data_IF_032188599845
#
_entry.id   IF_032188599845
#
_cell.length_a   1.000
_cell.length_b   1.000
_cell.length_c   1.000
_cell.angle_alpha   90.00
_cell.angle_beta   90.00
_cell.angle_gamma   90.00
#
_symmetry.space_group_name_H-M   'P 1'
#
loop_
_entity.id
_entity.type
_entity.pdbx_description
1 polymer ?
#
# COMPACT_ATOMS: atom_id res chain seq x y z
N UNK A 1 -19.52 4.14 -5.40
CA UNK A 1 -18.31 3.79 -6.52
C UNK A 1 -17.64 2.23 -6.88
N UNK A 2 -17.06 1.89 -6.78
CA UNK A 2 -16.72 0.71 -7.79
C UNK A 2 -16.32 -0.37 -6.66
N UNK A 3 -15.39 0.38 -5.46
CA UNK A 3 -14.86 -0.11 -4.49
C UNK A 3 -16.09 -0.70 -3.03
N UNK A 4 -17.07 -0.19 -3.66
CA UNK A 4 -18.69 -0.28 -2.40
C UNK A 4 -19.21 -1.56 -3.13
N UNK A 5 -19.12 -1.85 -5.11
CA UNK A 5 -20.29 -2.94 -4.92
C UNK A 5 -19.40 -4.38 -5.16
N UNK A 6 -17.60 -3.78 -4.81
CA UNK A 6 -16.65 -5.22 -4.83
C UNK A 6 -16.95 -6.69 -4.29
N UNK A 7 -16.66 -7.69 -4.82
CA UNK A 7 -17.22 -9.12 -3.45
C UNK A 7 -16.66 -8.73 -2.25
N UNK A 8 -16.69 -9.19 -1.36
CA UNK A 8 -16.33 -8.78 0.18
C UNK A 8 -15.11 -10.11 0.34
N UNK A 9 -13.43 -10.13 0.43
CA UNK A 9 -13.43 -11.29 0.42
C UNK A 9 -12.17 -11.47 1.46
N UNK A 10 -12.31 -12.58 2.46
CA UNK A 10 -11.66 -12.00 3.77
C UNK A 10 -9.91 -13.34 3.43
N UNK A 11 -8.94 -12.54 3.83
CA UNK A 11 -7.35 -13.31 3.67
C UNK A 11 -7.17 -12.93 4.84
N UNK A 12 -7.46 -14.42 5.77
CA UNK A 12 -6.76 -14.54 7.39
C UNK A 12 -7.79 -13.63 8.27
N UNK A 13 -7.32 -13.13 8.65
CA UNK A 13 -8.08 -11.97 9.79
C UNK A 13 -8.19 -10.72 9.10
N UNK A 14 -8.15 -10.46 8.14
CA UNK A 14 -8.44 -9.11 7.38
C UNK A 14 -9.24 -9.50 6.18
N UNK A 15 -10.06 -8.20 6.06
CA UNK A 15 -11.04 -8.35 5.06
C UNK A 15 -11.27 -7.08 3.72
N UNK A 16 -11.48 -7.34 2.77
CA UNK A 16 -11.37 -6.37 1.58
C UNK A 16 -12.68 -6.46 0.55
N UNK A 17 -12.26 -5.42 -0.27
CA UNK A 17 -13.97 -5.18 -0.95
C UNK A 17 -15.23 -4.70 -0.32
N UNK A 18 -16.41 -4.43 -1.12
CA UNK A 18 -17.75 -4.14 -0.70
C UNK A 18 -17.46 -2.91 0.52
N UNK A 19 -16.57 -1.81 0.26
CA UNK A 19 -16.36 -0.19 0.80
C UNK A 19 -15.41 -0.26 2.20
N UNK A 20 -14.95 -1.56 2.19
CA UNK A 20 -14.06 -2.07 3.78
C UNK A 20 -12.77 -0.74 3.36
N UNK A 21 -12.41 -0.36 3.97
CA UNK A 21 -10.71 -0.23 4.13
C UNK A 21 -9.56 -0.79 3.69
N UNK A 22 -9.32 0.04 2.82
CA UNK A 22 -8.03 -0.19 1.62
C UNK A 22 -6.61 -0.81 2.25
N UNK A 23 -6.49 -1.94 2.13
CA UNK A 23 -5.06 -2.59 3.36
C UNK A 23 -3.68 -2.02 1.93
N UNK A 24 -2.88 -2.01 2.87
CA UNK A 24 -1.41 -2.28 2.23
C UNK A 24 -0.89 -3.04 2.51
N UNK A 25 -0.75 -3.50 1.16
CA UNK A 25 -0.01 -5.04 1.18
C UNK A 25 1.64 -4.76 0.80
N UNK A 26 2.77 -5.36 1.49
CA UNK A 26 4.16 -5.68 1.24
C UNK A 26 4.77 -6.41 0.06
N UNK A 27 6.07 -6.99 0.50
CA UNK A 27 6.66 -7.72 0.00
C UNK A 27 8.34 -7.79 1.12
N UNK A 28 8.20 -9.02 1.03
CA UNK A 28 9.72 -9.31 1.79
C UNK A 28 10.40 -9.49 0.74
N UNK A 29 11.95 -8.96 0.62
CA UNK A 29 12.97 -9.39 0.33
C UNK A 29 14.10 -10.17 0.82
N UNK A 30 13.79 -10.78 2.25
CA UNK A 30 14.09 -11.74 2.71
C UNK A 30 14.36 -12.97 1.79
N UNK A 31 15.10 -14.14 1.95
CA UNK A 31 14.76 -15.73 1.43
C UNK A 31 13.69 -15.97 2.46
N UNK A 32 12.56 -16.46 2.19
CA UNK A 32 11.31 -16.98 2.58
C UNK A 32 11.52 -18.43 3.65
N UNK A 33 12.77 -19.37 3.12
CA UNK A 33 13.72 -19.84 4.05
C UNK A 33 14.04 -19.43 5.16
N UNK A 34 14.51 -18.34 5.14
CA UNK A 34 15.25 -17.93 5.91
C UNK A 34 13.60 -16.94 7.28
N UNK A 35 13.50 -18.29 8.18
CA UNK A 35 12.78 -18.36 9.13
C UNK A 35 12.78 -17.03 9.66
N UNK A 36 13.79 -16.98 10.43
CA UNK A 36 14.00 -15.70 11.58
C UNK A 36 13.99 -14.27 10.93
N UNK A 37 15.02 -13.98 9.90
CA UNK A 37 15.24 -12.86 9.03
C UNK A 37 13.54 -12.53 8.26
N UNK A 38 13.10 -13.49 8.11
CA UNK A 38 11.80 -12.81 7.24
C UNK A 38 10.67 -12.67 8.24
N UNK A 39 10.48 -13.20 9.34
CA UNK A 39 9.89 -13.09 10.80
C UNK A 39 9.92 -11.90 11.40
N UNK A 40 11.45 -11.26 11.26
CA UNK A 40 11.55 -10.04 11.86
C UNK A 40 11.48 -8.85 11.04
N UNK A 41 11.23 -9.15 9.65
CA UNK A 41 10.97 -8.31 8.70
C UNK A 41 9.46 -8.04 8.68
N UNK A 42 8.70 -9.22 8.74
CA UNK A 42 7.42 -8.98 8.35
C UNK A 42 6.95 -7.93 10.15
N UNK A 43 7.55 -8.59 10.86
CA UNK A 43 6.94 -7.50 12.38
C UNK A 43 7.36 -6.41 12.51
N UNK A 44 8.64 -6.19 11.98
CA UNK A 44 8.91 -4.56 11.21
C UNK A 44 7.75 -3.83 10.72
N UNK A 45 7.92 -4.27 9.42
CA UNK A 45 6.58 -3.88 8.47
C UNK A 45 5.22 -3.86 8.98
N UNK A 46 4.82 -4.67 9.95
CA UNK A 46 3.85 -4.70 10.79
C UNK A 46 3.52 -3.79 11.97
N UNK A 47 5.17 -3.44 12.38
CA UNK A 47 4.57 -2.41 13.33
C UNK A 47 4.32 -0.84 12.55
N UNK A 48 5.16 -0.80 11.56
CA UNK A 48 5.01 0.41 10.32
C UNK A 48 3.28 0.75 9.67
N UNK A 49 2.83 -0.41 10.01
CA UNK A 49 1.30 -0.44 9.69
C UNK A 49 1.26 -0.95 8.42
N UNK A 50 1.56 -2.24 7.98
CA UNK A 50 1.66 -3.12 6.65
C UNK A 50 0.53 -4.16 7.30
N UNK A 51 -0.43 -4.16 6.62
CA UNK A 51 -2.26 -5.38 6.76
C UNK A 51 -1.77 -6.36 6.36
N UNK A 52 -1.20 -6.65 5.21
CA UNK A 52 -0.91 -7.86 4.62
C UNK A 52 0.52 -8.37 3.63
N UNK A 53 1.40 -9.28 4.16
CA UNK A 53 2.66 -9.15 3.43
C UNK A 53 2.39 -10.74 2.28
N UNK A 54 3.64 -10.23 1.56
CA UNK A 54 3.62 -11.70 0.45
C UNK A 54 5.14 -11.84 0.60
N UNK A 55 5.29 -12.96 0.51
CA UNK A 55 6.58 -13.87 0.38
C UNK A 55 6.60 -14.68 -0.91
N UNK A 56 7.58 -14.71 -1.27
CA UNK A 56 8.40 -15.50 -2.73
C UNK A 56 8.58 -17.08 -2.07
N UNK A 57 8.09 -18.01 -3.25
CA UNK A 57 7.99 -19.09 -2.77
C UNK A 57 8.61 -20.03 -3.91
N UNK A 58 9.97 -19.81 -4.34
CA UNK A 58 10.24 -20.48 -5.34
C UNK A 58 10.89 -22.06 -5.59
N UNK A 59 11.06 -22.52 -4.25
CA UNK A 59 10.80 -23.89 -3.99
C UNK A 59 9.97 -24.69 -2.80
N UNK A 60 10.38 -25.88 -2.47
CA UNK A 60 9.18 -26.65 -1.58
C UNK A 60 10.06 -26.31 -0.15
N UNK A 61 11.26 -26.06 0.19
CA UNK A 61 11.70 -25.45 1.58
C UNK A 61 10.89 -24.02 2.24
N UNK A 62 10.84 -23.36 0.79
CA UNK A 62 10.11 -22.05 1.04
C UNK A 62 8.72 -21.96 1.34
N UNK A 63 7.86 -23.15 1.07
CA UNK A 63 6.66 -23.48 0.86
C UNK A 63 6.55 -23.96 2.27
N UNK A 64 7.05 -24.61 3.17
CA UNK A 64 7.61 -25.26 4.29
C UNK A 64 7.68 -24.36 5.66
N UNK A 65 8.58 -23.54 4.98
CA UNK A 65 9.00 -22.33 6.08
C UNK A 65 7.25 -21.45 6.08
N UNK A 66 6.66 -21.37 5.20
CA UNK A 66 5.50 -20.64 6.05
C UNK A 66 4.71 -21.22 7.04
N UNK A 67 4.95 -22.40 7.54
CA UNK A 67 4.04 -22.65 8.66
C UNK A 67 4.81 -22.62 10.18
N UNK A 68 6.39 -22.09 9.88
CA UNK A 68 6.46 -21.76 11.18
C UNK A 68 6.91 -19.96 10.76
N UNK A 69 6.74 -19.36 10.23
CA UNK A 69 6.99 -17.87 10.03
C UNK A 69 5.29 -17.78 10.44
N UNK A 70 4.24 -18.28 9.99
CA UNK A 70 2.68 -17.88 10.33
C UNK A 70 2.52 -18.07 11.74
N UNK A 71 3.22 -19.09 12.39
CA UNK A 71 3.34 -19.13 14.12
C UNK A 71 3.57 -18.01 15.01
N UNK A 72 4.25 -17.17 14.16
CA UNK A 72 5.29 -15.65 14.30
C UNK A 72 4.71 -14.21 13.76
N UNK A 73 3.69 -14.43 13.25
CA UNK A 73 3.39 -13.25 13.04
C UNK A 73 1.60 -12.86 12.86
N UNK A 74 1.25 -11.94 13.40
CA UNK A 74 -0.22 -11.04 12.88
C UNK A 74 -0.87 -11.14 11.49
N UNK A 75 -0.10 -10.38 10.57
CA UNK A 75 -0.95 -10.47 9.78
C UNK A 75 -1.01 -11.25 8.41
N UNK A 76 -1.71 -11.50 7.76
CA UNK A 76 -2.05 -12.76 6.98
C UNK A 76 -0.89 -12.77 6.06
N UNK A 77 -0.53 -13.92 5.16
CA UNK A 77 0.63 -14.41 4.72
C UNK A 77 -0.02 -14.88 3.17
N UNK A 78 0.74 -13.73 2.59
CA UNK A 78 0.38 -14.11 0.80
C UNK A 78 1.43 -15.77 -0.12
N UNK A 79 1.45 -16.67 -0.45
CA UNK A 79 2.37 -17.12 -1.10
C UNK A 79 2.44 -16.82 -2.40
N UNK A 80 3.08 -16.54 -2.87
CA UNK A 80 3.78 -15.75 -4.18
C UNK A 80 4.22 -17.00 -5.07
N UNK A 81 3.88 -17.54 -5.98
CA UNK A 81 3.75 -18.47 -7.20
C UNK A 81 3.83 -18.44 -8.44
N UNK A 82 5.31 -18.81 -8.86
CA UNK A 82 4.94 -18.30 -10.45
C UNK A 82 4.93 -19.04 -11.31
N UNK A 83 5.20 -20.61 -11.04
CA UNK A 83 5.41 -21.16 -12.08
C UNK A 83 4.61 -22.78 -11.74
N UNK A 84 5.27 -23.37 -10.30
CA UNK A 84 4.85 -24.64 -9.80
C UNK A 84 4.04 -25.12 -9.11
N UNK A 85 2.90 -25.46 -10.03
CA UNK A 85 1.51 -25.65 -8.94
C UNK A 85 1.22 -26.03 -7.48
N UNK A 86 2.34 -27.41 -7.53
CA UNK A 86 2.71 -27.57 -6.10
C UNK A 86 3.02 -27.18 -4.89
N UNK A 87 3.91 -26.28 -5.48
CA UNK A 87 4.05 -24.90 -4.29
C UNK A 87 2.89 -24.27 -4.01
N UNK A 88 1.60 -23.59 -4.82
CA UNK A 88 0.77 -23.07 -4.01
C UNK A 88 -0.11 -23.89 -3.49
N UNK A 89 -0.29 -25.63 -3.77
CA UNK A 89 -0.64 -26.10 -2.72
C UNK A 89 -0.17 -26.34 -1.57
N UNK A 90 1.12 -26.62 -1.45
CA UNK A 90 1.87 -26.91 -0.23
C UNK A 90 1.76 -25.69 0.86
N UNK A 91 2.05 -24.59 0.06
CA UNK A 91 1.76 -22.90 0.37
C UNK A 91 0.72 -22.71 1.28
N UNK A 92 -0.53 -23.44 0.77
CA UNK A 92 -2.14 -23.33 1.11
C UNK A 92 -2.16 -24.43 2.66
N UNK A 93 -1.64 -25.78 2.22
CA UNK A 93 -1.52 -26.83 3.70
C UNK A 93 -0.51 -25.86 4.57
N UNK A 94 0.55 -25.35 4.24
CA UNK A 94 1.51 -24.92 5.08
C UNK A 94 0.87 -23.36 5.87
N UNK A 95 -0.20 -23.01 5.64
CA UNK A 95 -0.90 -22.14 5.87
C UNK A 95 -1.05 -20.97 5.76
N UNK A 96 -0.88 -20.56 4.06
CA UNK A 96 -0.62 -19.26 3.49
C UNK A 96 -2.42 -18.97 3.56
N UNK A 97 -2.55 -17.46 4.15
CA UNK A 97 -3.78 -16.79 4.13
C UNK A 97 -4.41 -16.35 2.25
N UNK A 98 -3.97 -16.63 1.59
CA UNK A 98 -4.24 -16.15 0.08
C UNK A 98 -2.65 -16.70 -0.58
N UNK A 99 -3.19 -17.20 -2.15
CA UNK A 99 -1.89 -17.27 -3.05
C UNK A 99 -2.01 -16.48 -3.96
N UNK A 100 -1.00 -16.00 -4.60
CA UNK A 100 -1.01 -15.84 -5.83
C UNK A 100 -0.56 -15.99 -7.30
N UNK A 101 -0.96 -16.31 -8.16
CA UNK A 101 -0.90 -16.99 -9.31
C UNK A 101 -1.41 -16.15 -10.31
N UNK A 102 -0.62 -16.96 -11.75
CA UNK A 102 -0.66 -16.12 -13.23
C UNK A 102 -1.34 -18.29 -13.84
N UNK A 103 -2.48 -17.94 -13.77
CA UNK A 103 -3.04 -19.28 -14.59
C UNK A 103 -2.07 -19.92 -15.59
N UNK A 104 -1.94 -18.40 -16.66
CA UNK A 104 -1.25 -18.89 -17.21
C UNK A 104 0.54 -19.47 -17.52
N UNK A 105 0.78 -18.93 -16.22
CA UNK A 105 2.19 -19.99 -16.27
C UNK A 105 1.95 -20.85 -15.06
N UNK A 106 1.13 -21.55 -14.56
CA UNK A 106 1.34 -22.57 -13.84
C UNK A 106 0.80 -23.90 -14.69
N UNK A 107 0.34 -23.52 -15.96
CA UNK A 107 0.91 -25.04 -17.02
C UNK A 107 -0.99 -25.20 -17.68
N UNK A 108 -1.09 -26.67 -17.60
CA UNK A 108 -1.92 -27.01 -17.87
C UNK A 108 -3.68 -26.91 -16.93
N UNK A 109 -4.49 -26.95 -17.62
CA UNK A 109 -5.82 -26.54 -16.79
C UNK A 109 -5.93 -27.47 -15.59
N UNK A 110 -5.27 -28.92 -16.11
CA UNK A 110 -5.52 -29.79 -14.69
C UNK A 110 -4.67 -29.21 -13.60
N UNK A 111 -4.00 -28.69 -13.84
CA UNK A 111 -2.71 -28.23 -12.42
C UNK A 111 -3.49 -27.10 -11.79
N UNK A 112 -4.14 -26.02 -12.82
CA UNK A 112 -4.81 -24.84 -12.38
C UNK A 112 -6.22 -25.82 -11.36
N UNK A 113 -6.57 -26.20 -12.11
CA UNK A 113 -7.79 -27.50 -11.26
C UNK A 113 -6.94 -27.94 -9.88
N UNK A 114 -6.19 -28.02 -9.65
CA UNK A 114 -5.63 -28.75 -8.35
C UNK A 114 -5.25 -27.84 -7.53
N UNK A 115 -5.28 -26.93 -8.09
CA UNK A 115 -4.93 -25.44 -7.14
C UNK A 115 -5.99 -25.25 -6.43
N UNK A 116 -7.21 -24.63 -7.61
CA UNK A 116 -8.88 -24.44 -6.88
C UNK A 116 -9.04 -25.53 -6.32
N UNK A 117 -9.12 -26.84 -6.34
CA UNK A 117 -9.54 -27.42 -5.48
C UNK A 117 -8.96 -27.56 -3.69
N UNK A 118 -8.06 -27.39 -3.69
CA UNK A 118 -7.34 -27.47 -2.43
C UNK A 118 -7.48 -25.65 -1.98
N UNK A 119 -7.67 -24.59 -3.02
CA UNK A 119 -8.55 -23.76 -2.37
C UNK A 119 -9.92 -23.59 -2.04
N UNK A 120 -10.44 -24.21 -2.90
CA UNK A 120 -11.99 -24.57 -2.39
C UNK A 120 -12.36 -24.93 -1.17
N UNK A 121 -11.33 -25.95 -0.75
CA UNK A 121 -11.49 -27.09 0.66
C UNK A 121 -11.18 -26.02 1.35
N UNK A 122 -9.94 -25.33 1.61
CA UNK A 122 -9.76 -24.61 2.33
C UNK A 122 -10.10 -22.86 2.50
N UNK A 123 -11.34 -22.41 1.89
CA UNK A 123 -12.16 -21.31 1.58
C UNK A 123 -10.65 -20.14 1.38
N UNK A 124 -9.39 -20.23 0.64
CA UNK A 124 -8.56 -19.51 0.28
C UNK A 124 -8.52 -18.86 -0.64
N UNK A 125 -8.19 -17.19 -0.80
CA UNK A 125 -8.33 -16.25 -2.24
C UNK A 125 -7.36 -16.48 -3.06
N UNK A 126 -7.78 -16.29 -3.87
CA UNK A 126 -6.86 -16.44 -5.37
C UNK A 126 -6.88 -15.06 -6.21
N UNK A 127 -5.13 -14.97 -5.83
CA UNK A 127 -5.24 -13.45 -6.44
C UNK A 127 -4.72 -13.95 -8.20
N UNK A 128 -5.66 -13.90 -9.09
CA UNK A 128 -4.94 -13.65 -10.20
C UNK A 128 -4.11 -12.26 -10.55
N UNK A 129 -2.44 -12.35 -11.20
CA UNK A 129 -1.84 -11.54 -11.73
C UNK A 129 -1.54 -11.57 -12.94
N UNK A 130 -1.56 -9.97 -13.11
CA UNK A 130 -1.68 -9.94 -14.56
C UNK A 130 -0.54 -8.56 -14.80
N UNK A 131 0.59 -8.96 -15.29
CA UNK A 131 1.70 -7.51 -15.53
C UNK A 131 1.48 -7.34 -17.31
N UNK A 132 2.09 -6.17 -17.48
CA UNK A 132 2.06 -5.66 -18.91
C UNK A 132 3.48 -6.50 -19.52
N UNK A 133 4.52 -6.89 -19.14
CA UNK A 133 5.44 -7.38 -19.69
C UNK A 133 5.37 -8.65 -19.33
N UNK A 134 4.15 -9.67 -19.02
CA UNK A 134 3.77 -11.04 -19.39
C UNK A 134 2.65 -10.85 -20.04
N UNK A 135 2.19 -10.32 -20.78
CA UNK A 135 0.72 -10.29 -21.70
C UNK A 135 1.13 -11.61 -22.63
N UNK A 136 0.15 -12.25 -23.13
CA UNK A 136 0.17 -13.19 -24.08
C UNK A 136 0.75 -12.77 -25.78
N UNK A 137 0.86 -13.19 -26.62
CA UNK A 137 1.79 -12.73 -27.85
C UNK A 137 0.32 -13.09 -28.88
N UNK A 138 -0.23 -13.95 -28.36
CA UNK A 138 -1.70 -13.55 -29.32
C UNK A 138 -2.41 -12.37 -28.71
N UNK A 139 -2.50 -11.91 -28.07
CA UNK A 139 -2.91 -10.49 -27.59
C UNK A 139 -2.29 -9.12 -27.89
N UNK A 140 -1.07 -9.14 -27.70
CA UNK A 140 0.30 -8.56 -28.20
C UNK A 140 -0.18 -8.10 -30.29
N UNK A 141 -0.35 -9.51 -30.57
CA UNK A 141 -0.75 -9.64 -32.19
C UNK A 141 -2.35 -8.96 -32.35
N UNK A 142 -3.33 -9.31 -31.72
CA UNK A 142 -4.54 -8.85 -31.83
C UNK A 142 -4.59 -6.94 -30.95
N UNK A 143 -3.69 -6.41 -30.38
CA UNK A 143 -3.83 -5.26 -30.47
C UNK A 143 -2.89 -4.33 -30.27
N UNK A 144 -2.37 -4.99 -31.74
CA UNK A 144 -0.66 -4.21 -31.98
C UNK A 144 -0.15 -3.74 -31.04
N UNK A 145 0.13 -4.16 -29.73
CA UNK A 145 1.23 -4.09 -28.50
C UNK A 145 0.58 -4.38 -27.61
N UNK A 146 1.42 -3.90 -26.79
CA UNK A 146 1.13 -4.17 -25.04
C UNK A 146 -0.12 -2.50 -24.63
N UNK A 147 -1.48 -2.61 -24.23
CA UNK A 147 -2.31 -2.22 -24.34
C UNK A 147 -3.23 -2.50 -23.30
N UNK A 148 -3.93 -1.31 -22.67
CA UNK A 148 -4.42 -1.73 -21.69
C UNK A 148 -5.72 -2.15 -21.48
N UNK A 149 -6.36 -2.29 -22.99
CA UNK A 149 -7.15 -3.49 -23.12
C UNK A 149 -7.03 -4.99 -23.56
N UNK A 150 -5.71 -5.13 -24.03
CA UNK A 150 -5.15 -6.24 -23.81
C UNK A 150 -4.77 -6.86 -22.59
N UNK A 151 -4.36 -6.27 -21.75
CA UNK A 151 -3.97 -6.52 -20.21
C UNK A 151 -5.49 -6.95 -19.77
N UNK A 152 -6.43 -6.10 -19.81
CA UNK A 152 -7.65 -6.45 -19.04
C UNK A 152 -8.28 -7.76 -20.13
N UNK A 153 -7.95 -7.94 -20.93
CA UNK A 153 -8.89 -9.33 -21.69
C UNK A 153 -7.78 -10.52 -21.09
N UNK A 154 -6.88 -10.50 -21.22
CA UNK A 154 -5.93 -11.29 -20.44
C UNK A 154 -6.42 -11.30 -18.70
N UNK A 155 -6.34 -10.65 -18.11
CA UNK A 155 -7.22 -10.93 -16.56
C UNK A 155 -8.29 -11.72 -16.74
N UNK A 156 -9.40 -11.17 -17.32
CA UNK A 156 -10.92 -11.75 -17.58
C UNK A 156 -10.99 -12.93 -17.97
N UNK A 157 -10.01 -12.99 -19.08
CA UNK A 157 -9.36 -14.84 -19.19
C UNK A 157 -9.18 -15.26 -18.87
N UNK A 158 -8.22 -15.32 -17.34
CA UNK A 158 -7.70 -15.96 -16.43
C UNK A 158 -8.85 -16.18 -15.57
N UNK A 159 -9.21 -15.23 -15.00
CA UNK A 159 -10.22 -15.46 -14.36
C UNK A 159 -11.40 -16.11 -14.82
N UNK A 160 -12.06 -16.04 -15.81
CA UNK A 160 -12.76 -17.37 -16.25
C UNK A 160 -12.40 -18.25 -15.96
N UNK A 161 -11.39 -18.86 -16.49
CA UNK A 161 -10.39 -20.03 -16.44
C UNK A 161 -10.92 -20.28 -15.15
N UNK A 162 -10.81 -19.77 -13.51
CA UNK A 162 -10.95 -20.42 -12.49
C UNK A 162 -12.44 -20.18 -11.87
N UNK A 163 -13.26 -19.29 -13.04
CA UNK A 163 -14.80 -19.17 -12.54
C UNK A 163 -15.44 -20.62 -13.15
N UNK A 164 -15.10 -20.88 -14.13
CA UNK A 164 -15.29 -22.42 -14.95
C UNK A 164 -15.00 -23.68 -13.68
N UNK A 165 -13.98 -23.30 -13.32
CA UNK A 165 -13.76 -24.22 -12.63
C UNK A 165 -15.09 -24.35 -11.12
N UNK A 166 -16.05 -23.62 -10.82
CA UNK A 166 -16.54 -23.15 -9.86
C UNK A 166 -15.84 -22.54 -8.62
N UNK A 167 -14.84 -21.40 -9.12
CA UNK A 167 -14.69 -20.98 -7.90
C UNK A 167 -14.40 -19.41 -8.21
N UNK A 168 -15.11 -18.54 -7.06
CA UNK A 168 -14.85 -17.15 -6.93
C UNK A 168 -14.86 -16.53 -5.91
N UNK A 169 -13.74 -16.93 -5.15
CA UNK A 169 -13.02 -16.33 -3.77
C UNK A 169 -11.62 -15.70 -4.73
N UNK A 170 -11.86 -14.91 -5.76
CA UNK A 170 -11.04 -14.27 -6.38
C UNK A 170 -10.81 -12.40 -6.04
N UNK A 171 -9.19 -12.41 -6.06
CA UNK A 171 -8.96 -10.57 -6.40
C UNK A 171 -7.97 -10.77 -7.47
N UNK A 172 -8.13 -9.64 -8.65
CA UNK A 172 -7.65 -9.50 -9.49
C UNK A 172 -6.19 -8.20 -9.21
N UNK A 173 -5.36 -8.51 -9.97
CA UNK A 173 -4.10 -7.71 -9.83
C UNK A 173 -3.51 -7.48 -11.82
N UNK A 174 -3.59 -6.19 -11.58
CA UNK A 174 -3.56 -5.47 -12.88
C UNK A 174 -2.00 -4.63 -12.83
N UNK A 175 -0.95 -4.75 -13.43
CA UNK A 175 0.18 -4.26 -13.15
C UNK A 175 1.01 -3.48 -14.49
N UNK A 176 1.06 -2.52 -14.40
CA UNK A 176 2.18 -1.85 -15.60
C UNK A 176 3.35 -0.85 -14.93
N UNK A 177 4.37 -1.19 -15.69
CA UNK A 177 5.36 0.10 -15.47
C UNK A 177 5.09 1.57 -16.12
N UNK A 178 4.12 1.82 -17.09
CA UNK A 178 3.71 2.91 -17.80
C UNK A 178 2.33 3.47 -16.51
N UNK A 179 2.10 4.14 -16.29
CA UNK A 179 1.30 4.39 -15.31
C UNK A 179 -0.07 4.65 -15.99
N UNK A 180 -0.12 5.67 -16.95
CA UNK A 180 -1.64 6.06 -17.89
C UNK A 180 -1.67 4.59 -17.99
N UNK A 181 -0.96 3.68 -18.86
CA UNK A 181 -1.73 2.46 -19.17
C UNK A 181 -2.43 1.59 -17.80
N UNK A 182 -1.77 1.95 -16.94
CA UNK A 182 -2.30 1.02 -15.83
C UNK A 182 -3.39 1.48 -15.08
N UNK A 183 -3.39 2.87 -15.33
CA UNK A 183 -5.00 3.79 -14.61
C UNK A 183 -5.67 3.05 -15.52
N UNK A 184 -5.50 3.35 -17.18
CA UNK A 184 -6.32 3.26 -18.07
C UNK A 184 -7.19 1.74 -17.70
N UNK A 185 -6.35 0.73 -17.61
CA UNK A 185 -6.75 -0.66 -17.59
C UNK A 185 -7.18 -0.72 -16.22
N UNK A 186 -7.38 -0.11 -15.00
CA UNK A 186 -7.84 -0.30 -14.17
C UNK A 186 -9.60 0.27 -14.25
N UNK A 187 -10.10 1.08 -15.07
CA UNK A 187 -10.93 2.10 -15.45
C UNK A 187 -12.02 1.48 -16.33
N UNK A 188 -10.92 0.67 -16.90
CA UNK A 188 -11.64 -0.68 -18.10
C UNK A 188 -12.17 -1.65 -17.38
N UNK A 189 -11.13 -2.55 -16.58
CA UNK A 189 -11.73 -3.69 -15.43
C UNK A 189 -12.63 -3.40 -14.21
N UNK A 190 -12.94 -2.23 -13.94
CA UNK A 190 -13.74 -1.65 -12.88
C UNK A 190 -15.43 -1.32 -13.68
N UNK A 191 -15.28 -1.60 -15.09
CA UNK A 191 -16.83 -1.48 -15.54
C UNK A 191 -17.24 -2.96 -15.70
N UNK A 192 -16.66 -4.02 -15.76
CA UNK A 192 -16.78 -4.93 -15.90
C UNK A 192 -16.35 -6.45 -15.31
N UNK A 193 -15.88 -5.93 -14.05
CA UNK A 193 -15.52 -6.85 -12.96
C UNK A 193 -16.13 -6.59 -11.38
N UNK A 194 -16.85 -7.36 -10.77
CA UNK A 194 -16.68 -7.07 -9.23
C UNK A 194 -16.03 -7.62 -8.64
N UNK A 195 -14.79 -8.07 -9.05
CA UNK A 195 -13.70 -8.49 -7.78
C UNK A 195 -12.83 -7.28 -7.31
N UNK A 196 -11.95 -7.41 -6.26
CA UNK A 196 -11.81 -6.59 -5.25
C UNK A 196 -10.35 -6.30 -6.11
N UNK A 197 -9.56 -5.34 -6.25
CA UNK A 197 -8.81 -5.00 -7.03
C UNK A 197 -7.33 -4.86 -6.11
N UNK A 198 -6.41 -5.17 -6.24
CA UNK A 198 -4.68 -4.92 -5.82
C UNK A 198 -4.07 -4.20 -6.92
N UNK A 199 -4.06 -3.19 -6.56
CA UNK A 199 -3.73 -1.60 -7.46
C UNK A 199 -1.97 -1.61 -6.84
N UNK A 200 -1.38 -1.04 -7.84
CA UNK A 200 0.05 -0.89 -7.88
C UNK A 200 0.37 -0.62 -9.21
N UNK A 201 2.14 0.26 -9.11
CA UNK A 201 2.68 0.27 -10.16
C UNK A 201 3.89 -0.36 -10.34
N UNK A 202 4.16 -1.42 -11.19
CA UNK A 202 5.35 -2.39 -11.05
C UNK A 202 6.60 -1.22 -11.58
N UNK A 203 7.65 -2.12 -11.62
CA UNK A 203 9.01 -1.48 -11.85
C UNK A 203 8.93 0.35 -11.58
N UNK A 204 8.52 0.66 -10.25
CA UNK A 204 8.30 2.25 -10.30
C UNK A 204 9.76 2.69 -10.08
N UNK A 205 11.21 2.33 -9.67
CA UNK A 205 12.57 2.74 -9.71
C UNK A 205 12.42 2.62 -8.28
N UNK A 206 13.78 3.72 -8.01
CA UNK A 206 14.49 4.08 -6.36
C UNK A 206 13.14 4.71 -5.74
N UNK A 207 13.84 5.07 -4.52
CA UNK A 207 13.05 5.60 -3.75
C UNK A 207 12.35 7.44 -4.56
N UNK A 208 13.06 8.16 -4.58
CA UNK A 208 12.52 9.20 -5.17
C UNK A 208 11.40 8.49 -6.51
N UNK A 209 11.91 8.15 -7.42
CA UNK A 209 11.27 8.22 -8.76
C UNK A 209 10.03 7.22 -8.91
N UNK A 210 10.64 6.63 -7.84
CA UNK A 210 9.55 5.12 -7.41
C UNK A 210 8.10 5.85 -6.66
N UNK A 211 7.89 7.07 -5.63
CA UNK A 211 7.23 7.16 -5.01
C UNK A 211 6.39 8.25 -5.60
N UNK A 212 7.41 9.20 -6.69
CA UNK A 212 6.61 9.86 -7.54
C UNK A 212 5.31 9.40 -8.56
N UNK A 213 6.17 7.87 -9.11
CA UNK A 213 5.15 7.00 -10.06
C UNK A 213 4.14 6.52 -9.19
N UNK A 214 4.25 6.24 -8.28
CA UNK A 214 3.43 5.29 -7.00
C UNK A 214 2.28 6.20 -7.02
N UNK A 215 2.84 7.73 -6.44
CA UNK A 215 1.59 8.94 -5.86
C UNK A 215 0.37 9.01 -7.30
N UNK A 216 1.55 9.24 -8.22
CA UNK A 216 0.32 9.93 -9.76
C UNK A 216 -0.39 8.28 -9.69
N UNK A 217 0.11 7.03 -9.86
CA UNK A 217 -0.61 6.04 -10.31
C UNK A 217 -1.40 6.01 -9.44
N UNK A 218 -1.47 5.53 -8.26
CA UNK A 218 -1.96 5.23 -7.25
C UNK A 218 -2.92 6.31 -7.02
N UNK A 219 -2.81 7.95 -6.92
CA UNK A 219 -3.63 9.33 -6.49
C UNK A 219 -4.90 8.98 -7.85
N UNK A 220 -4.53 8.35 -9.19
CA UNK A 220 -4.86 8.98 -9.92
C UNK A 220 -6.75 7.52 -9.89
N UNK A 221 -6.38 5.81 -9.74
CA UNK A 221 -6.60 5.30 -9.60
C UNK A 221 -7.85 5.35 -8.71
N UNK A 222 -7.28 5.25 -6.95
CA UNK A 222 -7.79 5.59 -6.02
C UNK A 222 -8.89 6.53 -5.49
N UNK A 223 -8.57 7.70 -6.37
CA UNK A 223 -9.52 8.87 -6.51
C UNK A 223 -10.09 8.95 -7.43
N UNK A 224 -10.78 7.71 -8.38
CA UNK A 224 -11.76 7.27 -9.01
C UNK A 224 -13.00 6.25 -7.82
N UNK A 225 -12.56 5.40 -7.05
CA UNK A 225 -13.02 4.65 -5.92
C UNK A 225 -12.55 3.62 -6.09
N UNK A 226 -11.59 2.96 -6.66
CA UNK A 226 -11.09 2.14 -7.46
C UNK A 226 -10.17 1.31 -6.72
N UNK A 227 -9.90 0.12 -6.10
CA UNK A 227 -8.78 -0.38 -5.75
C UNK A 227 -9.40 -0.91 -4.19
N UNK A 228 -8.74 -2.24 -3.43
CA UNK A 228 -9.34 -2.46 -2.52
C UNK A 228 -8.06 -3.27 -1.58
N UNK A 229 -6.68 -3.16 -2.13
CA UNK A 229 -5.64 -3.07 -1.46
C UNK A 229 -4.61 -2.40 -2.61
N UNK A 230 -3.64 -1.73 -2.13
CA UNK A 230 -2.36 -1.50 -2.71
C UNK A 230 -1.54 -1.91 -1.97
N UNK A 231 -0.17 -1.67 -3.36
CA UNK A 231 1.14 -1.99 -2.78
C UNK A 231 2.21 -0.79 -3.51
N UNK A 232 2.80 -0.21 -2.99
CA UNK A 232 4.29 0.90 -3.47
C UNK A 232 5.25 0.06 -3.61
N UNK A 233 5.60 -0.07 -5.23
CA UNK A 233 6.86 -0.98 -5.17
C UNK A 233 8.14 -0.17 -5.51
N UNK A 234 9.56 -0.79 -4.87
CA UNK A 234 10.07 0.74 -4.82
C UNK A 234 11.76 -0.46 -4.46
N UNK A 235 12.49 -0.11 -5.15
CA UNK A 235 14.09 -0.31 -5.84
C UNK A 235 14.42 -0.01 -4.09
N UNK A 236 14.21 -0.31 -2.89
CA UNK A 236 15.05 0.11 -1.60
C UNK A 236 14.52 -0.87 -0.26
N UNK A 237 14.29 -0.53 0.63
CA UNK A 237 13.66 -0.71 1.92
C UNK A 237 12.17 -1.24 1.46
N UNK A 238 11.31 -2.31 2.09
CA UNK A 238 10.05 -2.32 2.02
C UNK A 238 9.23 -1.22 3.11
N UNK A 239 10.40 -0.37 4.32
CA UNK A 239 9.62 0.55 5.00
C UNK A 239 9.40 1.09 4.54
N UNK A 240 10.45 1.92 3.68
CA UNK A 240 9.50 3.03 2.61
C UNK A 240 8.33 2.88 1.89
N UNK A 241 8.17 1.74 1.42
CA UNK A 241 7.01 1.15 0.52
C UNK A 241 5.76 1.31 1.62
N UNK A 242 5.56 1.49 2.99
CA UNK A 242 4.63 1.41 3.60
C UNK A 242 4.68 2.46 4.20
N UNK A 243 5.60 3.30 4.23
CA UNK A 243 5.27 4.71 4.66
C UNK A 243 4.66 5.90 3.47
N UNK A 244 5.08 5.47 2.17
CA UNK A 244 4.98 6.02 1.33
C UNK A 244 2.96 5.64 0.65
N UNK A 245 2.68 4.12 0.85
CA UNK A 245 1.57 3.74 1.14
C UNK A 245 0.23 4.58 1.86
N UNK A 246 0.78 4.49 3.36
CA UNK A 246 0.34 5.36 4.65
C UNK A 246 0.06 6.95 3.73
N UNK A 247 0.48 7.01 3.28
CA UNK A 247 0.67 8.83 2.87
C UNK A 247 0.10 8.98 1.72
N UNK A 248 -0.02 8.21 1.11
CA UNK A 248 -0.85 8.15 -0.40
C UNK A 248 -2.34 8.44 -0.01
N UNK A 249 -2.98 7.16 1.12
CA UNK A 249 -3.78 6.87 1.44
C UNK A 249 -4.53 7.93 2.62
N UNK A 250 -3.59 8.40 3.14
CA UNK A 250 -3.93 9.53 4.10
C UNK A 250 -4.44 10.98 3.10
N UNK A 251 -3.62 11.65 2.21
CA UNK A 251 -3.38 12.60 1.47
C UNK A 251 -4.78 12.56 0.75
N UNK A 252 -5.38 11.13 -0.01
CA UNK A 252 -6.61 11.27 -0.29
C UNK A 252 -7.60 10.73 0.75
N UNK A 253 -7.91 11.14 1.78
CA UNK A 253 -8.74 11.01 2.63
C UNK A 253 -9.06 9.80 2.99
N UNK A 254 -8.38 8.57 2.25
CA UNK A 254 -8.96 7.42 2.46
C UNK A 254 -8.50 6.24 3.59
N UNK A 255 -7.35 6.74 4.62
CA UNK A 255 -7.17 6.32 5.71
C UNK A 255 -7.09 7.22 6.91
N UNK A 256 -7.85 6.76 7.91
CA UNK A 256 -7.77 8.08 8.99
C UNK A 256 -6.53 7.26 9.88
N UNK A 257 -6.13 8.62 10.92
CA UNK A 257 -5.00 8.12 12.12
C UNK A 257 -3.43 8.15 11.63
N UNK A 258 -2.98 8.88 12.54
CA UNK A 258 -1.39 9.43 12.27
C UNK A 258 -1.35 11.34 12.36
N UNK A 259 -0.27 11.49 12.48
CA UNK A 259 -0.86 13.37 12.51
C UNK A 259 -0.38 13.87 10.70
N UNK A 260 -1.28 14.31 9.97
CA UNK A 260 -0.40 15.08 8.87
C UNK A 260 -0.01 16.25 9.37
N UNK A 261 1.55 16.56 8.57
CA UNK A 261 2.36 17.69 8.72
C UNK A 261 2.17 18.43 7.72
N UNK A 262 1.75 19.65 7.93
CA UNK A 262 2.02 21.20 6.75
C UNK A 262 3.11 21.73 6.99
N UNK A 263 3.80 22.31 5.87
CA UNK A 263 4.84 23.12 6.23
C UNK A 263 4.65 24.31 5.12
N UNK A 264 5.08 25.53 5.23
CA UNK A 264 4.81 26.80 4.22
C UNK A 264 6.10 26.42 3.29
N UNK A 265 6.68 26.61 2.23
CA UNK A 265 7.19 26.63 1.59
C UNK A 265 8.62 27.62 2.07
N UNK A 266 9.85 27.66 2.05
CA UNK A 266 10.82 28.27 1.90
C UNK A 266 10.97 29.50 1.03
N UNK A 267 10.98 31.10 1.77
CA UNK A 267 10.77 32.33 0.98
C UNK A 267 11.79 33.27 1.56
N UNK A 268 11.74 34.40 1.06
CA UNK A 268 12.54 35.67 1.78
C UNK A 268 12.47 35.57 3.44
N UNK A 269 11.14 35.29 3.81
CA UNK A 269 10.03 35.77 5.04
C UNK A 269 10.58 34.99 5.76
N UNK A 270 11.06 34.04 5.58
CA UNK A 270 11.60 32.33 6.21
C UNK A 270 12.68 33.32 7.41
N UNK A 271 12.38 32.97 8.46
CA UNK A 271 13.16 33.43 10.11
C UNK A 271 13.93 32.59 10.66
N UNK A 272 13.68 31.55 10.62
CA UNK A 272 14.47 29.91 11.06
C UNK A 272 15.02 29.02 9.92
N UNK A 273 15.40 27.75 10.38
CA UNK A 273 16.05 27.03 9.64
C UNK A 273 14.22 25.74 9.52
N UNK A 274 13.93 26.53 8.70
CA UNK A 274 12.46 25.35 8.46
C UNK A 274 12.48 24.23 7.89
N UNK A 275 13.50 24.24 7.36
CA UNK A 275 13.87 22.42 6.72
C UNK A 275 14.44 22.10 7.58
N UNK A 276 15.01 22.19 8.50
CA UNK A 276 15.35 21.24 9.86
C UNK A 276 14.29 21.27 10.68
N UNK A 277 13.16 22.00 11.04
CA UNK A 277 12.40 21.84 12.06
C UNK A 277 11.23 21.24 11.47
N UNK A 278 10.69 21.06 10.22
CA UNK A 278 9.89 20.81 9.64
C UNK A 278 9.85 18.67 9.12
N UNK A 279 11.73 18.66 8.96
CA UNK A 279 11.87 17.26 9.23
C UNK A 279 11.85 16.91 10.90
N UNK A 280 12.76 17.21 11.51
CA UNK A 280 12.44 16.60 12.54
C UNK A 280 11.11 16.71 13.59
N UNK A 281 9.84 17.80 13.21
CA UNK A 281 8.41 17.39 13.06
C UNK A 281 7.80 16.26 12.94
N UNK A 282 8.23 16.07 10.91
CA UNK A 282 7.77 14.95 10.55
C UNK A 282 8.36 13.47 10.93
N UNK A 283 9.40 13.78 12.05
CA UNK A 283 9.80 12.60 12.44
C UNK A 283 9.72 12.20 13.96
N UNK A 284 9.58 13.41 14.72
CA UNK A 284 8.93 13.19 15.63
C UNK A 284 7.11 12.93 16.04
N UNK A 285 6.19 13.32 14.98
CA UNK A 285 4.76 12.65 14.90
C UNK A 285 4.78 11.53 14.76
N UNK A 286 5.84 10.76 14.29
CA UNK A 286 5.72 9.26 14.09
C UNK A 286 5.67 8.55 15.23
N UNK A 287 5.95 8.99 16.48
CA UNK A 287 5.50 8.42 17.77
C UNK A 287 4.00 8.85 18.40
N UNK A 288 3.15 9.49 17.42
CA UNK A 288 1.90 9.73 18.19
C UNK A 288 0.85 8.75 17.14
N UNK A 289 -0.28 8.21 17.98
CA UNK A 289 -1.54 7.73 16.85
C UNK A 289 -2.63 8.89 17.04
N UNK A 290 -2.42 10.33 16.67
CA UNK A 290 -3.57 11.47 16.57
C UNK A 290 -4.07 11.71 15.05
N UNK A 291 -4.97 11.70 15.04
CA UNK A 291 -5.65 12.03 13.94
C UNK A 291 -5.87 13.14 13.59
N UNK A 292 -4.84 14.50 13.72
CA UNK A 292 -4.78 15.50 13.84
C UNK A 292 -3.90 15.95 12.56
N UNK A 293 -4.29 17.74 12.48
CA UNK A 293 -2.80 18.43 11.43
C UNK A 293 -2.28 19.11 12.10
N UNK A 294 -0.88 19.07 12.29
CA UNK A 294 0.45 19.93 12.93
C UNK A 294 0.87 21.26 11.63
N UNK A 295 0.68 22.28 11.79
CA UNK A 295 1.52 23.11 10.88
C UNK A 295 2.71 23.78 11.34
N UNK A 296 4.03 23.66 10.56
CA UNK A 296 4.86 23.91 10.40
C UNK A 296 5.50 25.80 9.92
N UNK A 297 5.41 26.26 10.03
CA UNK A 297 5.70 27.41 9.51
C UNK A 297 6.79 28.56 9.31
N UNK A 298 7.22 29.19 8.61
CA UNK A 298 8.68 29.71 8.33
C UNK A 298 8.87 31.34 9.21
N UNK A 299 7.66 31.88 9.34
CA UNK A 299 7.50 33.48 9.72
C UNK A 299 5.79 33.55 10.21
N UNK A 300 6.19 34.10 11.67
CA UNK A 300 4.66 35.14 12.31
C UNK A 300 4.20 35.50 11.73
N UNK A 301 4.30 36.20 10.31
CA UNK A 301 3.28 36.92 9.40
C UNK A 301 2.07 36.33 8.80
N UNK A 302 2.33 35.08 8.51
CA UNK A 302 1.93 34.40 7.36
C UNK A 302 1.74 33.02 8.23
N UNK A 303 2.07 32.57 9.39
CA UNK A 303 2.25 31.37 10.38
C UNK A 303 0.53 31.18 10.80
N UNK A 304 0.21 32.31 11.08
CA UNK A 304 -1.63 31.71 11.82
C UNK A 304 -2.45 32.09 11.21
N UNK A 305 -1.94 32.18 10.12
CA UNK A 305 -3.48 32.86 8.71
C UNK A 305 -3.07 31.14 7.84
N UNK A 306 -1.68 30.58 7.67
CA UNK A 306 -1.84 29.67 6.89
C UNK A 306 -1.87 28.08 8.26
N UNK A 307 -1.93 28.29 9.19
CA UNK A 307 -2.07 27.15 10.17
C UNK A 307 -3.89 27.06 10.80
N UNK A 308 -4.22 28.43 9.65
CA UNK A 308 -5.94 28.13 10.49
C UNK A 308 -6.74 26.97 10.35
N UNK A 309 -6.54 25.93 9.06
CA UNK A 309 -6.67 24.67 9.02
C UNK A 309 -6.10 23.39 10.05
N UNK A 310 -5.11 23.84 10.34
CA UNK A 310 -4.50 22.67 11.71
C UNK A 310 -4.80 23.01 12.45
N UNK A 311 -4.76 21.85 13.42
CA UNK A 311 -5.43 21.48 14.73
C UNK A 311 -4.60 22.19 15.83
N UNK A 312 -3.11 22.20 15.37
CA UNK A 312 -2.07 22.78 16.18
C UNK A 312 -0.78 23.13 15.18
N UNK A 313 0.03 24.05 15.39
CA UNK A 313 1.05 24.15 14.48
C UNK A 313 1.93 25.53 15.31
N UNK A 314 3.27 25.39 14.35
CA UNK A 314 4.47 26.28 14.93
C UNK A 314 4.88 26.97 14.23
N UNK A 315 5.13 28.40 14.41
CA UNK A 315 5.94 29.54 13.66
C UNK A 315 6.97 30.13 13.92
N UNK A 316 7.98 30.01 12.83
CA UNK A 316 9.37 30.92 13.33
C UNK A 316 9.30 32.56 13.68
N UNK A 317 10.29 32.80 13.97
CA UNK A 317 10.43 34.37 14.31
C UNK A 317 11.62 35.00 14.60
N UNK A 318 11.96 35.80 15.04
CA UNK A 318 13.19 36.38 15.54
C UNK A 318 13.86 36.09 16.93
N UNK A 319 14.57 34.98 17.07
CA UNK A 319 14.95 34.54 18.21
C UNK A 319 13.77 34.16 19.02
N UNK A 320 12.40 33.93 18.58
CA UNK A 320 11.26 33.37 19.30
C UNK A 320 9.65 33.06 18.43
N UNK A 321 9.62 32.13 18.41
CA UNK A 321 8.07 31.16 17.82
C UNK A 321 6.72 31.48 18.34
N UNK A 322 6.19 30.81 17.42
CA UNK A 322 4.51 30.65 18.35
C UNK A 322 4.23 29.58 18.25
N UNK A 323 3.39 29.41 19.07
CA UNK A 323 2.32 27.98 18.87
C UNK A 323 1.40 28.43 18.92
N UNK A 324 0.40 27.83 17.93
CA UNK A 324 -0.60 28.04 17.60
C UNK A 324 -1.59 26.77 17.37
N UNK A 325 -2.91 27.08 18.16
CA UNK A 325 -4.07 25.68 17.99
C UNK A 325 -5.00 26.80 17.37
N UNK A 326 -5.64 26.01 16.27
CA UNK A 326 -6.95 26.46 15.31
C UNK A 326 -6.97 27.89 15.00
N UNK A 327 -5.75 28.41 14.51
CA UNK A 327 -5.46 29.65 14.08
C UNK A 327 -5.17 30.62 14.61
N UNK A 328 -5.31 30.76 16.28
CA UNK A 328 -5.36 31.76 17.68
C UNK A 328 -3.85 31.29 18.13
N UNK A 329 -2.58 32.62 18.31
CA UNK A 329 -1.74 32.54 18.84
C UNK A 329 -2.06 32.00 20.48
N UNK A 330 -1.35 30.90 21.08
CA UNK A 330 -1.56 30.36 22.59
C UNK A 330 -0.24 31.01 23.04
N UNK A 331 0.81 31.10 22.61
CA UNK A 331 2.12 31.13 23.53
C UNK A 331 2.94 31.41 22.40
N UNK A 332 4.08 32.55 22.73
CA UNK A 332 5.42 32.78 22.59
C UNK A 332 6.22 31.64 23.50
N UNK A 333 7.08 31.39 22.55
CA UNK A 333 8.26 30.54 22.86
C UNK A 333 9.67 30.89 22.14
N UNK A 334 10.66 30.70 23.09
CA UNK A 334 12.16 30.77 22.08
C UNK A 334 12.11 29.98 20.98
N UNK A 335 13.01 29.99 19.72
CA UNK A 335 12.88 29.63 18.73
C UNK A 335 13.58 27.94 18.76
N UNK A 336 14.58 27.57 19.62
CA UNK A 336 15.24 26.49 20.25
C UNK A 336 14.15 25.65 21.20
N UNK A 337 13.07 26.31 21.80
CA UNK A 337 12.25 25.31 22.66
C UNK A 337 11.10 24.98 21.26
N UNK A 338 10.66 25.52 20.39
CA UNK A 338 9.32 25.60 19.33
C UNK A 338 9.09 23.70 19.22
N UNK A 339 10.19 23.44 18.96
CA UNK A 339 9.64 21.27 18.75
C UNK A 339 9.46 20.69 20.55
N UNK A 340 10.18 21.22 21.11
CA UNK A 340 9.68 20.50 22.33
C UNK A 340 8.04 20.83 23.26
N UNK A 341 8.48 22.38 22.91
CA UNK A 341 7.29 22.97 23.05
C UNK A 341 5.36 22.06 22.42
N UNK A 342 5.79 21.85 21.19
CA UNK A 342 5.05 21.29 20.27
C UNK A 342 4.64 19.89 21.23
N UNK A 343 6.54 19.24 21.00
CA UNK A 343 6.16 17.92 21.18
C UNK A 343 5.44 17.45 22.72
N UNK A 344 5.22 18.57 23.95
CA UNK A 344 4.59 18.61 25.02
C UNK A 344 2.64 18.61 24.85
N UNK A 345 2.38 19.36 23.44
CA UNK A 345 0.91 19.86 23.62
C UNK A 345 0.53 18.64 22.76
N UNK A 346 1.43 17.67 22.04
CA UNK A 346 0.74 16.63 21.38
C UNK A 346 0.99 15.56 22.64
N UNK A 347 1.73 15.34 23.47
CA UNK A 347 1.59 14.72 24.33
C UNK A 347 0.41 14.63 25.63
N UNK A 348 0.00 15.90 25.90
CA UNK A 348 -1.16 16.21 26.31
C UNK A 348 -2.88 16.53 25.39
N UNK A 349 -2.69 16.01 24.52
CA UNK A 349 -3.82 16.07 23.35
C UNK A 349 -4.15 15.52 24.15
N UNK A 350 -5.74 16.39 23.89
CA UNK A 350 -7.30 15.41 24.46
C UNK A 350 -7.17 15.22 25.98
N UNK A 351 -6.46 15.49 26.71
CA UNK A 351 -6.65 16.02 28.30
C UNK A 351 -7.53 17.40 28.70
#
# INVERSE_FOLDING_TARGET
MYREDTKVIRIGNRVIGGGNPILIQSMTNTSTEDIEGTTAQINRLEALGCDIIRCAVPNMEAAKAIKEIKKRISIPLVADIHFDYRLAIASMEYGADKIRINPGNIGSVERVLAVVDVAKERNIPIRVGVNSGSLEKNLIEKYKGVTAEGIVESALHKVKIIEDMGYDNLVISIKSSDVLMCVKAHELIAKVSKYPLHVGITESGTLFSGNIKSSVGLGMILGQGIGDTIRVSLTGDPTEEIKTGKLILKTLGLRKGGIEVVSCPTCGRTKIDLIKLANEVETMVEEFDLDIKVAVMGCAVNGPGEAREADIGIAGGFGEGLLIKKGEIVKKVPEDQLLNTLREELLNWGN
#
